data_IF_637595797819
#
_entry.id   IF_637595797819
#
_cell.length_a   1.000
_cell.length_b   1.000
_cell.length_c   1.000
_cell.angle_alpha   90.00
_cell.angle_beta   90.00
_cell.angle_gamma   90.00
#
_symmetry.space_group_name_H-M   'P 1'
#
loop_
_entity.id
_entity.type
_entity.pdbx_description
1 polymer ?
#
# COMPACT_ATOMS: atom_id res chain seq x y z
N UNK A 1 -30.71 5.48 -1.51
CA UNK A 1 -30.31 5.69 -0.23
C UNK A 1 -28.79 5.45 -0.28
N UNK A 2 -28.13 6.46 -0.15
CA UNK A 2 -26.28 6.57 -0.52
C UNK A 2 -26.10 5.24 0.58
N UNK A 3 -25.61 3.93 0.33
CA UNK A 3 -24.87 2.96 0.98
C UNK A 3 -23.52 3.42 1.61
N UNK A 4 -22.61 4.64 1.22
CA UNK A 4 -21.49 5.16 1.58
C UNK A 4 -21.71 5.75 2.56
N UNK A 5 -20.60 5.74 3.55
CA UNK A 5 -20.09 6.54 4.97
C UNK A 5 -20.74 7.75 4.28
N UNK A 6 -20.71 9.17 4.96
CA UNK A 6 -20.11 10.29 4.82
C UNK A 6 -18.43 10.49 4.44
N UNK A 7 -18.87 11.72 3.64
CA UNK A 7 -17.47 11.52 2.80
C UNK A 7 -16.28 12.17 4.10
N UNK A 8 -16.76 12.91 5.35
CA UNK A 8 -15.96 13.21 6.21
C UNK A 8 -15.78 12.14 6.98
N UNK A 9 -16.42 11.67 7.09
CA UNK A 9 -15.79 10.13 7.64
C UNK A 9 -14.79 8.96 7.39
N UNK A 10 -15.11 8.92 6.09
CA UNK A 10 -14.02 8.06 5.11
C UNK A 10 -12.80 9.26 5.12
N UNK A 11 -12.96 10.38 4.79
CA UNK A 11 -11.43 11.18 4.96
C UNK A 11 -10.65 11.33 6.18
N UNK A 12 -11.41 10.99 7.23
CA UNK A 12 -10.91 11.01 8.67
C UNK A 12 -10.24 9.54 8.73
N UNK A 13 -10.90 8.36 8.75
CA UNK A 13 -10.18 7.03 8.19
C UNK A 13 -8.83 6.94 7.52
N UNK A 14 -9.03 7.66 6.27
CA UNK A 14 -8.20 7.82 5.86
C UNK A 14 -6.76 8.56 6.07
N UNK A 15 -7.34 9.56 6.62
CA UNK A 15 -6.12 10.22 6.71
C UNK A 15 -4.59 9.28 8.24
N UNK A 16 -5.68 8.97 8.82
CA UNK A 16 -5.47 7.98 10.70
C UNK A 16 -4.75 6.99 9.54
N UNK A 17 -5.39 6.22 8.90
CA UNK A 17 -4.90 4.86 8.14
C UNK A 17 -3.65 5.29 6.94
N UNK A 18 -3.19 6.69 6.31
CA UNK A 18 -2.13 7.35 5.41
C UNK A 18 -0.95 7.48 6.39
N UNK A 19 -1.49 7.97 7.47
CA UNK A 19 -0.31 8.52 8.74
C UNK A 19 -0.06 7.22 9.42
N UNK A 20 -0.62 5.73 9.79
CA UNK A 20 0.06 5.24 10.64
C UNK A 20 1.00 4.12 9.05
N UNK A 21 0.63 3.91 8.01
CA UNK A 21 1.41 3.58 7.39
C UNK A 21 2.59 4.04 6.90
N UNK A 22 2.97 5.39 6.96
CA UNK A 22 3.96 5.91 6.65
C UNK A 22 4.90 5.81 7.88
N UNK A 23 4.10 6.01 8.97
CA UNK A 23 4.85 5.44 10.23
C UNK A 23 5.16 4.62 10.52
N UNK A 24 4.88 3.49 9.99
CA UNK A 24 5.42 1.44 9.40
C UNK A 24 6.66 1.91 8.66
N UNK A 25 6.16 2.70 7.77
CA UNK A 25 7.31 2.70 6.71
C UNK A 25 9.00 3.49 7.47
N UNK A 26 8.18 4.68 8.23
CA UNK A 26 9.73 4.87 8.63
C UNK A 26 10.31 3.71 10.11
N UNK A 27 9.39 3.26 10.52
CA UNK A 27 10.12 2.33 11.73
C UNK A 27 10.63 0.89 11.12
N UNK A 28 10.38 0.55 9.74
CA UNK A 28 10.85 -0.08 9.15
C UNK A 28 12.31 0.02 8.61
N UNK A 29 12.56 1.49 7.94
CA UNK A 29 13.86 1.71 7.61
C UNK A 29 14.66 2.35 8.78
N UNK A 30 13.85 2.93 10.01
CA UNK A 30 14.91 2.83 11.12
C UNK A 30 15.56 1.91 11.27
N UNK A 31 15.13 0.33 11.57
CA UNK A 31 15.57 -1.05 12.09
C UNK A 31 16.25 -1.78 10.73
N UNK A 32 15.88 -1.65 9.42
CA UNK A 32 16.83 -1.66 8.65
C UNK A 32 17.84 -1.20 8.28
N UNK A 33 18.19 0.44 9.13
CA UNK A 33 19.28 1.04 9.19
C UNK A 33 20.01 0.33 9.80
N UNK A 34 19.80 0.25 10.90
CA UNK A 34 20.42 -0.14 12.20
C UNK A 34 21.11 -1.70 11.97
N UNK A 35 20.89 -2.28 11.04
CA UNK A 35 21.04 -3.98 10.91
C UNK A 35 22.10 -3.75 9.41
N UNK A 36 21.78 -2.77 8.55
CA UNK A 36 22.34 -2.76 7.19
C UNK A 36 24.27 -3.12 7.17
N UNK A 37 24.83 -2.87 8.30
CA UNK A 37 26.23 -3.23 7.94
C UNK A 37 26.17 -4.64 8.02
N UNK A 38 24.97 -5.45 8.65
CA UNK A 38 25.18 -7.16 9.03
C UNK A 38 24.05 -7.69 7.96
N UNK A 39 23.95 -7.00 7.00
CA UNK A 39 23.73 -8.38 5.34
C UNK A 39 24.78 -8.63 4.57
N UNK A 40 24.48 -9.33 4.48
CA UNK A 40 25.90 -10.18 3.58
C UNK A 40 25.57 -10.03 2.24
N UNK A 41 24.66 -10.63 2.00
CA UNK A 41 24.08 -10.55 0.14
C UNK A 41 23.91 -9.26 -0.48
N UNK A 42 24.10 -8.71 -1.75
CA UNK A 42 24.22 -7.90 -2.60
C UNK A 42 22.48 -7.48 -2.18
N UNK A 43 21.80 -8.59 -2.52
CA UNK A 43 20.52 -8.57 -2.47
C UNK A 43 19.59 -7.69 -1.92
N UNK A 44 20.19 -8.71 -0.77
CA UNK A 44 19.39 -7.67 0.78
C UNK A 44 19.78 -6.14 0.90
N UNK A 45 20.88 -6.14 0.79
CA UNK A 45 21.51 -4.82 0.23
C UNK A 45 21.20 -3.56 -0.40
N UNK A 46 20.94 -4.15 -1.70
CA UNK A 46 20.01 -3.54 -2.98
C UNK A 46 18.52 -3.16 -2.52
N UNK A 47 17.35 -4.31 -1.89
CA UNK A 47 16.09 -4.24 -1.52
C UNK A 47 16.50 -3.26 -0.06
N UNK A 48 17.46 -3.01 0.46
CA UNK A 48 17.29 -1.81 1.81
C UNK A 48 17.37 -0.33 1.70
N UNK A 49 18.08 -0.60 0.36
CA UNK A 49 18.65 0.42 -0.24
C UNK A 49 17.60 1.19 -1.08
N UNK A 50 16.81 0.28 -2.02
CA UNK A 50 15.71 0.63 -2.79
C UNK A 50 14.56 0.74 -1.77
N UNK A 51 14.13 -0.10 -0.84
CA UNK A 51 12.93 0.34 0.89
C UNK A 51 13.41 1.87 0.90
N UNK A 52 14.63 2.23 1.32
CA UNK A 52 14.96 3.65 1.49
C UNK A 52 14.36 4.55 1.03
N UNK A 53 15.07 4.84 -0.30
CA UNK A 53 14.32 5.84 -1.43
C UNK A 53 13.10 5.81 -1.96
N UNK A 54 12.18 4.72 -1.91
CA UNK A 54 10.68 4.38 -1.64
C UNK A 54 10.19 4.96 -0.74
N UNK A 55 10.41 4.90 0.43
CA UNK A 55 9.97 5.76 1.81
C UNK A 55 9.89 7.05 1.60
N UNK A 56 11.25 7.23 0.54
CA UNK A 56 11.38 9.13 0.38
C UNK A 56 10.08 9.59 -0.01
N UNK A 57 9.87 8.40 -1.79
CA UNK A 57 8.94 8.78 -2.48
C UNK A 57 7.50 9.03 -2.08
N UNK A 58 7.38 8.06 -0.87
CA UNK A 58 6.12 7.74 -0.33
C UNK A 58 5.91 8.81 0.75
N UNK A 59 6.93 9.50 1.57
CA UNK A 59 6.46 10.72 2.04
C UNK A 59 5.88 12.08 1.19
N UNK A 60 6.10 11.93 -0.84
CA UNK A 60 5.54 13.05 -1.08
C UNK A 60 4.27 12.52 -1.53
N UNK A 61 4.14 11.06 -2.02
CA UNK A 61 3.00 10.21 -2.38
C UNK A 61 1.79 11.05 -1.24
N UNK A 62 1.95 10.52 0.65
CA UNK A 62 1.24 10.95 1.31
C UNK A 62 1.14 12.43 1.50
N UNK A 63 1.78 13.53 1.28
CA UNK A 63 1.28 14.94 1.26
C UNK A 63 0.05 15.51 -0.26
N UNK A 64 0.45 14.04 -1.36
CA UNK A 64 -0.86 14.74 -2.49
C UNK A 64 -1.95 13.79 -1.74
N UNK A 65 -2.07 12.88 -1.15
CA UNK A 65 -3.11 12.44 0.09
C UNK A 65 -3.52 13.10 0.75
N UNK A 66 -3.01 13.37 1.22
CA UNK A 66 -3.50 14.66 2.80
C UNK A 66 -4.23 15.78 2.01
N UNK A 67 -3.26 16.51 1.07
CA UNK A 67 -3.98 17.48 -0.02
C UNK A 67 -5.49 16.61 -0.09
N UNK A 68 -5.80 15.81 -1.10
CA UNK A 68 -6.50 15.30 -1.11
C UNK A 68 -7.98 15.32 -0.31
N UNK A 69 -7.36 14.75 0.86
CA UNK A 69 -8.35 14.30 2.04
C UNK A 69 -8.55 15.64 2.87
N UNK A 70 -7.87 16.64 3.20
CA UNK A 70 -7.95 18.20 3.63
C UNK A 70 -8.75 18.56 2.94
N UNK A 71 -9.02 18.86 1.48
CA UNK A 71 -10.05 19.61 -0.04
C UNK A 71 -11.32 18.68 0.54
N UNK A 72 -11.01 17.90 0.77
CA UNK A 72 -12.67 17.09 0.84
C UNK A 72 -13.10 17.18 2.42
N UNK A 73 -12.09 17.27 3.42
CA UNK A 73 -12.91 17.64 4.66
C UNK A 73 -13.61 19.08 4.65
N UNK A 74 -12.79 20.17 4.00
CA UNK A 74 -12.77 21.71 3.95
C UNK A 74 -13.94 21.85 2.98
N UNK A 75 -14.14 21.64 1.92
CA UNK A 75 -15.38 22.03 1.00
C UNK A 75 -16.43 20.50 0.68
N UNK A 76 -15.99 19.30 1.38
CA UNK A 76 -17.43 18.11 1.47
C UNK A 76 -17.52 18.15 0.43
N UNK A 77 -16.49 18.30 -0.72
CA UNK A 77 -16.32 17.81 -2.21
C UNK A 77 -15.48 17.33 -2.45
N UNK A 78 -15.25 15.73 -3.31
CA UNK A 78 -13.97 15.38 -3.40
C UNK A 78 -13.77 15.29 -5.19
N UNK A 79 -12.78 16.02 -5.61
CA UNK A 79 -12.07 16.00 -6.95
C UNK A 79 -11.57 14.56 -7.58
N UNK A 80 -12.85 13.92 -7.52
CA UNK A 80 -12.62 12.51 -8.37
C UNK A 80 -11.41 12.23 -9.04
N UNK A 81 -10.96 13.30 -10.13
CA UNK A 81 -9.36 13.16 -10.86
C UNK A 81 -8.25 13.21 -9.68
N UNK A 82 -8.06 14.10 -8.73
CA UNK A 82 -7.04 14.37 -8.35
C UNK A 82 -7.20 12.95 -7.06
N UNK A 83 -8.32 12.57 -6.74
CA UNK A 83 -8.29 11.59 -5.83
C UNK A 83 -7.59 9.99 -6.21
N UNK A 84 -8.44 10.23 -7.91
CA UNK A 84 -7.78 8.78 -8.38
C UNK A 84 -6.57 8.72 -8.32
N UNK A 85 -5.72 10.03 -9.23
CA UNK A 85 -4.38 10.41 -8.95
C UNK A 85 -3.56 9.83 -8.21
N UNK A 86 -3.81 10.23 -6.73
CA UNK A 86 -3.23 10.14 -5.32
C UNK A 86 -2.87 8.54 -4.89
N UNK A 87 -4.47 8.60 -5.36
CA UNK A 87 -4.57 6.86 -4.92
C UNK A 87 -3.75 5.75 -5.92
N UNK A 88 -3.33 6.52 -7.18
CA UNK A 88 -2.28 5.20 -8.19
C UNK A 88 -1.41 5.72 -7.94
N UNK A 89 -0.87 6.63 -7.68
CA UNK A 89 0.66 7.13 -7.07
C UNK A 89 0.87 5.99 -5.75
N UNK A 90 -0.08 6.56 -5.00
CA UNK A 90 0.01 5.60 -4.01
C UNK A 90 0.24 4.05 -3.94
N UNK A 91 -0.20 3.77 -5.09
CA UNK A 91 -0.13 2.16 -5.28
C UNK A 91 0.64 1.60 -5.95
N UNK A 92 1.51 2.48 -6.44
CA UNK A 92 2.49 2.22 -7.99
C UNK A 92 3.78 3.04 -6.52
N UNK A 93 4.28 3.29 -5.88
CA UNK A 93 4.93 4.16 -5.93
C UNK A 93 5.17 3.94 -4.34
N UNK A 94 4.44 3.80 -3.40
CA UNK A 94 4.14 2.96 -2.26
C UNK A 94 3.63 1.36 -1.44
N UNK A 95 2.82 1.13 -2.55
CA UNK A 95 1.86 -0.01 -1.16
C UNK A 95 2.48 -1.43 -2.40
N UNK A 96 2.71 -1.05 -3.72
CA UNK A 96 3.68 -2.38 -4.19
C UNK A 96 4.97 -2.54 -4.25
N UNK A 97 5.76 -1.29 -4.27
CA UNK A 97 7.19 -1.74 -4.16
C UNK A 97 7.84 -1.82 -2.61
N UNK A 98 6.96 -0.83 -2.07
CA UNK A 98 7.71 -1.32 -0.29
C UNK A 98 7.57 -3.02 0.45
N UNK A 99 6.76 -3.24 -0.03
CA UNK A 99 6.18 -4.36 0.18
C UNK A 99 7.04 -5.55 -0.13
N UNK A 100 7.64 -5.14 -1.99
CA UNK A 100 8.02 -6.06 -2.80
C UNK A 100 9.36 -6.32 -1.97
N UNK A 101 10.32 -4.73 -1.73
CA UNK A 101 11.66 -4.68 -1.30
C UNK A 101 11.59 -5.54 0.00
N UNK A 102 10.72 -5.47 1.06
CA UNK A 102 10.47 -6.47 2.36
C UNK A 102 10.69 -7.53 2.36
N UNK A 103 9.55 -8.30 1.20
CA UNK A 103 9.67 -9.83 1.01
C UNK A 103 11.08 -10.39 -0.07
N UNK A 104 11.83 -9.89 -1.01
CA UNK A 104 12.93 -10.16 -1.69
C UNK A 104 13.72 -9.83 -0.21
N UNK A 105 14.09 -9.15 0.48
CA UNK A 105 14.99 -8.58 1.55
C UNK A 105 14.35 -9.72 2.64
N UNK A 106 13.62 -9.98 3.32
CA UNK A 106 13.70 -11.15 3.98
C UNK A 106 13.57 -12.40 3.54
N UNK A 107 13.31 -12.74 2.34
CA UNK A 107 13.39 -14.12 1.99
C UNK A 107 14.83 -14.59 1.48
N UNK A 108 15.69 -13.22 1.36
CA UNK A 108 16.72 -13.63 1.03
C UNK A 108 17.86 -13.37 2.27
N UNK A 109 17.64 -12.74 3.07
CA UNK A 109 18.60 -12.77 4.73
C UNK A 109 17.48 -12.60 5.48
N UNK A 110 16.70 -13.51 5.92
CA UNK A 110 15.59 -14.28 7.06
C UNK A 110 16.65 -13.67 8.11
N UNK A 111 16.41 -12.08 9.23
CA UNK A 111 16.66 -11.95 10.22
C UNK A 111 16.08 -11.73 11.62
N UNK A 112 16.22 -12.37 12.56
CA UNK A 112 14.89 -12.71 13.43
C UNK A 112 14.64 -10.74 14.62
N UNK A 113 15.82 -9.97 14.13
CA UNK A 113 15.89 -8.55 14.56
C UNK A 113 14.86 -7.94 13.56
N UNK A 114 14.85 -8.17 12.70
CA UNK A 114 13.71 -7.66 11.35
C UNK A 114 12.02 -8.33 11.30
N UNK A 115 12.19 -9.70 12.12
CA UNK A 115 10.75 -10.13 11.90
C UNK A 115 9.76 -9.57 12.78
N UNK A 116 9.71 -9.18 13.70
CA UNK A 116 9.03 -8.22 14.63
C UNK A 116 8.72 -7.06 14.07
N UNK A 117 9.81 -6.13 13.97
CA UNK A 117 8.74 -4.55 12.71
C UNK A 117 8.32 -5.15 11.81
N UNK A 118 8.62 -6.34 10.96
CA UNK A 118 8.27 -6.41 9.75
C UNK A 118 6.89 -7.60 9.74
N UNK A 119 6.62 -7.90 10.83
CA UNK A 119 5.69 -8.80 10.91
C UNK A 119 4.31 -7.15 11.30
N UNK A 120 4.58 -6.40 12.22
CA UNK A 120 4.13 -5.38 12.55
C UNK A 120 3.35 -4.41 11.69
N UNK A 121 4.59 -4.18 11.01
CA UNK A 121 4.06 -2.84 9.53
C UNK A 121 3.51 -3.66 8.46
N UNK A 122 3.71 -5.38 8.67
CA UNK A 122 3.16 -5.63 7.00
C UNK A 122 1.20 -6.29 7.93
N UNK A 123 0.87 -6.12 9.19
CA UNK A 123 -0.09 -5.73 9.75
C UNK A 123 -0.81 -4.39 9.04
N UNK A 124 -0.20 -3.22 9.65
CA UNK A 124 -0.85 -2.16 9.62
C UNK A 124 -0.79 -1.30 7.95
N UNK A 125 -0.01 -2.37 7.43
CA UNK A 125 -0.32 -2.05 5.49
C UNK A 125 -1.57 -3.02 4.71
N UNK A 126 -1.69 -4.51 5.23
CA UNK A 126 -2.48 -5.26 5.51
C UNK A 126 -4.05 -4.21 5.46
N UNK A 127 -4.06 -3.87 6.97
CA UNK A 127 -5.52 -2.61 7.50
C UNK A 127 -5.43 -1.79 6.36
N UNK A 128 -3.94 -0.66 6.17
CA UNK A 128 -4.86 0.25 4.61
C UNK A 128 -5.00 0.15 3.36
N UNK A 129 -4.45 -0.98 3.30
CA UNK A 129 -4.77 -1.70 1.81
C UNK A 129 -6.11 -2.21 1.67
N UNK A 130 -6.66 -2.49 2.67
CA UNK A 130 -8.23 -3.01 2.80
C UNK A 130 -9.25 -1.76 2.84
N UNK A 131 -8.97 -1.36 3.56
CA UNK A 131 -9.02 0.76 3.49
C UNK A 131 -9.37 1.07 2.42
N UNK A 132 -7.98 1.00 0.96
CA UNK A 132 -8.44 0.62 0.08
C UNK A 132 -8.89 0.69 -0.72
N UNK A 133 -9.23 -0.79 -0.66
CA UNK A 133 -10.63 -1.00 -1.12
C UNK A 133 -11.82 -0.65 -1.20
N UNK A 134 -12.23 0.23 -0.14
CA UNK A 134 -13.28 0.91 0.08
C UNK A 134 -13.48 2.19 -0.56
N UNK A 135 -12.26 3.05 -0.22
CA UNK A 135 -11.84 4.17 -0.87
C UNK A 135 -12.22 3.93 -2.74
N UNK A 136 -11.54 2.34 -3.44
CA UNK A 136 -12.02 2.20 -4.82
C UNK A 136 -13.36 2.05 -5.17
N UNK A 137 -14.01 1.48 -3.95
CA UNK A 137 -15.11 0.97 -4.14
C UNK A 137 -16.47 2.45 -4.41
N UNK A 138 -15.93 3.61 -3.47
CA UNK A 138 -16.41 4.65 -3.71
C UNK A 138 -15.82 5.27 -4.68
N UNK A 139 -15.17 5.35 -5.28
CA UNK A 139 -14.58 6.16 -6.42
C UNK A 139 -14.89 5.53 -7.58
N UNK A 140 -15.90 4.21 -7.64
CA UNK A 140 -16.11 3.63 -8.89
C UNK A 140 -15.03 3.04 -9.61
N UNK A 141 -13.99 2.89 -8.94
CA UNK A 141 -12.43 2.44 -9.45
C UNK A 141 -12.13 0.83 -9.41
N UNK A 142 -13.23 0.06 -8.38
CA UNK A 142 -12.95 -1.07 -7.87
C UNK A 142 -13.28 -2.20 -9.17
N UNK A 143 -12.75 -2.79 -10.06
CA UNK A 143 -13.25 -3.00 -11.32
C UNK A 143 -14.73 -4.41 -11.24
N UNK A 144 -14.82 -5.29 -10.39
CA UNK A 144 -15.49 -6.28 -10.05
C UNK A 144 -16.42 -5.45 -8.96
N UNK A 145 -16.74 -4.52 -8.77
CA UNK A 145 -17.99 -4.06 -8.20
C UNK A 145 -18.17 -2.20 -8.96
N UNK A 146 -17.83 -2.45 -9.94
CA UNK A 146 -18.26 -1.23 -10.73
C UNK A 146 -19.74 -1.16 -10.86
N UNK A 147 -20.58 -0.31 -10.37
CA UNK A 147 -21.93 -0.48 -10.13
C UNK A 147 -22.60 -0.70 -10.80
N UNK A 148 -23.23 -2.11 -10.83
CA UNK A 148 -24.64 -2.11 -10.85
C UNK A 148 -25.49 -0.83 -10.67
N UNK A 149 -25.52 0.09 -11.71
CA UNK A 149 -26.47 1.18 -11.61
C UNK A 149 -27.70 0.57 -11.99
N UNK A 150 -28.44 0.83 -10.52
CA UNK A 150 -29.87 0.26 -10.04
C UNK A 150 -30.89 1.34 -11.66
N UNK A 151 -30.15 1.95 -11.89
CA UNK A 151 -31.07 2.67 -13.01
C UNK A 151 -30.85 2.75 -14.47
N UNK A 152 -29.89 1.32 -14.79
CA UNK A 152 -29.90 1.01 -16.11
C UNK A 152 -30.12 -0.80 -16.16
N UNK A 153 -30.30 -1.36 -17.04
CA UNK A 153 -30.71 -2.43 -17.35
C UNK A 153 -29.62 -3.37 -17.10
N UNK A 154 -30.00 -4.73 -16.87
CA UNK A 154 -28.47 -5.70 -16.23
C UNK A 154 -27.50 -5.99 -17.18
N UNK A 155 -28.41 -5.62 -19.24
CA UNK A 155 -27.35 -6.09 -20.08
C UNK A 155 -26.44 -4.77 -20.76
N UNK A 156 -27.01 -3.70 -19.93
CA UNK A 156 -26.42 -2.42 -20.62
C UNK A 156 -24.82 -2.39 -19.52
N UNK A 157 -25.71 -2.92 -18.13
CA UNK A 157 -24.49 -2.96 -16.87
C UNK A 157 -23.10 -3.63 -17.09
N UNK A 158 -23.49 -4.84 -18.13
CA UNK A 158 -22.69 -6.11 -18.49
C UNK A 158 -21.99 -5.54 -19.75
N UNK A 159 -23.17 -4.79 -20.61
CA UNK A 159 -22.38 -4.21 -21.89
C UNK A 159 -21.07 -3.41 -21.18
N UNK A 160 -21.39 -2.01 -20.63
CA UNK A 160 -20.71 -1.59 -20.01
C UNK A 160 -19.10 -2.18 -19.30
N UNK A 161 -19.49 -2.77 -18.47
CA UNK A 161 -18.32 -3.51 -17.84
C UNK A 161 -17.85 -4.07 -18.80
N UNK A 162 -17.91 -4.66 -19.89
CA UNK A 162 -16.85 -5.30 -20.99
C UNK A 162 -16.47 -4.28 -21.96
N UNK A 163 -16.87 -3.13 -21.96
CA UNK A 163 -16.28 -1.94 -23.16
C UNK A 163 -15.34 -1.46 -23.04
N UNK A 164 -14.10 -1.68 -23.43
CA UNK A 164 -12.51 -1.50 -23.21
C UNK A 164 -12.67 -0.18 -23.79
N UNK A 165 -12.56 0.84 -22.73
CA UNK A 165 -12.18 1.89 -22.64
C UNK A 165 -10.57 2.41 -22.66
N UNK A 166 -9.55 3.67 -22.72
CA UNK A 166 -8.56 3.21 -22.20
C UNK A 166 -8.65 4.09 -20.52
N UNK A 167 -9.33 4.19 -20.09
CA UNK A 167 -9.98 4.57 -18.67
C UNK A 167 -10.07 3.44 -17.68
N UNK A 168 -11.00 2.39 -18.91
CA UNK A 168 -11.52 0.61 -18.14
C UNK A 168 -10.32 -0.10 -17.45
N UNK A 169 -9.16 -0.09 -18.72
CA UNK A 169 -7.46 -0.57 -19.11
C UNK A 169 -7.04 0.08 -17.72
N UNK A 170 -7.05 1.28 -17.46
CA UNK A 170 -6.11 1.85 -16.28
C UNK A 170 -6.11 1.29 -14.93
N UNK A 171 -7.71 1.50 -14.54
CA UNK A 171 -8.43 0.75 -13.46
C UNK A 171 -8.18 -0.79 -13.38
N UNK A 172 -8.54 -1.67 -14.44
CA UNK A 172 -7.96 -2.68 -14.45
C UNK A 172 -6.85 -3.59 -13.69
N UNK A 173 -5.59 -2.72 -14.24
CA UNK A 173 -4.26 -2.49 -14.25
C UNK A 173 -4.14 -1.92 -12.61
N UNK A 174 -4.39 -1.17 -12.32
CA UNK A 174 -4.51 -0.35 -10.65
C UNK A 174 -5.14 -1.47 -9.72
N UNK A 175 -6.38 -1.97 -10.42
CA UNK A 175 -6.65 -3.25 -9.48
C UNK A 175 -5.72 -4.23 -9.06
N UNK A 176 -5.11 -4.75 -10.19
CA UNK A 176 -4.23 -5.93 -10.02
C UNK A 176 -3.22 -5.20 -9.24
N UNK A 177 -2.64 -4.32 -9.35
CA UNK A 177 -1.78 -3.80 -8.83
C UNK A 177 -1.66 -3.68 -7.24
N UNK A 178 -3.36 -3.28 -6.94
CA UNK A 178 -3.79 -3.70 -5.45
C UNK A 178 -3.81 -4.75 -4.90
N UNK A 179 -4.30 -5.74 -5.84
CA UNK A 179 -4.64 -7.03 -5.54
C UNK A 179 -3.12 -7.92 -4.88
N UNK A 180 -2.37 -7.53 -6.10
CA UNK A 180 -0.87 -7.74 -5.91
C UNK A 180 0.18 -7.68 -4.62
N UNK A 181 -0.16 -6.03 -3.82
CA UNK A 181 0.15 -4.99 -3.05
C UNK A 181 -0.72 -6.58 -1.83
N UNK A 182 -1.52 -6.44 -1.53
CA UNK A 182 -2.27 -7.76 -0.88
C UNK A 182 -1.40 -8.92 -0.54
N UNK A 183 -1.82 -9.49 -1.70
CA UNK A 183 -1.13 -10.71 -1.99
C UNK A 183 0.52 -10.95 -1.11
N UNK A 184 1.38 -9.22 -1.38
CA UNK A 184 2.61 -9.67 -1.43
C UNK A 184 2.92 -9.41 0.26
N UNK A 185 1.53 -8.50 0.95
CA UNK A 185 1.75 -8.11 2.16
C UNK A 185 1.58 -9.26 2.92
N UNK A 186 0.50 -10.38 2.72
CA UNK A 186 0.19 -11.52 3.21
C UNK A 186 1.43 -12.55 3.16
N UNK A 187 2.03 -12.82 2.45
CA UNK A 187 3.21 -13.32 1.82
C UNK A 187 4.52 -12.64 2.88
N UNK A 188 4.54 -11.42 3.31
CA UNK A 188 5.19 -10.70 4.56
C UNK A 188 4.74 -11.30 5.19
N UNK A 189 3.95 -11.58 5.85
CA UNK A 189 3.01 -11.86 6.97
C UNK A 189 3.24 -13.39 7.24
N UNK A 190 3.36 -14.11 6.55
CA UNK A 190 3.71 -15.31 6.35
C UNK A 190 4.99 -15.91 6.66
N UNK A 191 5.90 -15.28 5.86
CA UNK A 191 7.44 -15.24 5.98
C UNK A 191 8.24 -14.78 7.42
N UNK A 192 7.98 -13.70 7.93
CA UNK A 192 8.02 -13.14 9.26
C UNK A 192 7.61 -13.22 10.43
N UNK A 193 6.55 -14.26 10.20
CA UNK A 193 5.78 -15.15 11.43
C UNK A 193 5.99 -16.44 11.43
N UNK A 194 7.15 -17.05 10.31
CA UNK A 194 8.11 -18.21 10.62
C UNK A 194 9.07 -18.15 11.12
N UNK A 195 9.65 -16.59 11.74
CA UNK A 195 10.61 -16.15 12.22
C UNK A 195 11.75 -16.18 11.35
N UNK A 196 12.64 -15.51 12.07
CA UNK A 196 14.36 -15.03 11.63
C UNK A 196 15.07 -15.78 12.01
N UNK A 197 16.49 -16.05 11.01
CA UNK A 197 17.63 -16.67 11.66
C UNK A 197 18.20 -16.11 12.70
N UNK A 198 19.11 -16.00 14.01
CA UNK A 198 19.52 -15.24 14.85
C UNK A 198 20.87 -14.69 13.96
N UNK A 199 20.89 -13.27 14.79
CA UNK A 199 22.65 -12.79 14.06
C UNK A 199 23.69 -12.88 14.35
N UNK A 200 24.61 -13.73 13.23
CA UNK A 200 26.00 -13.97 14.11
C UNK A 200 26.63 -12.75 14.20
N UNK A 201 26.54 -12.11 15.65
CA UNK A 201 27.52 -11.03 15.44
C UNK A 201 28.29 -11.57 15.46
N UNK A 202 29.32 -10.56 14.22
CA UNK A 202 30.61 -9.98 14.16
C UNK A 202 31.51 -9.31 15.01
N UNK A 203 31.34 -10.14 16.33
CA UNK A 203 32.77 -10.07 17.18
C UNK A 203 33.48 -9.00 16.29
N UNK A 204 33.66 -7.86 17.27
CA UNK A 204 35.01 -7.12 16.29
C UNK A 204 35.94 -7.24 16.75
N UNK A 205 36.93 -8.17 15.89
CA UNK A 205 38.37 -8.36 16.99
C UNK A 205 38.77 -6.73 17.47
N UNK A 206 38.54 -7.00 18.64
CA UNK A 206 39.70 -5.45 19.20
C UNK A 206 40.55 -6.03 19.77
#
# INVERSE_FOLDING_TARGET
MEWAPPSSIIAAVTLFASTLDLLADFLLCARIYEFLPNFVTQIAKNCAYGYFVFTGISVIVYIFEMIDVCLTLKHEQEDVFYARLAKSLVLTLEEVPLPAFLYILFTSEPRLSLANPIHISSWIKLITLTWGIVKFTKLRFFWPLLPLNPKHDTDENVRRCFTFTKYRIAMIIVNIFHMLAIFIVINNLIESGKGGRPIAVQNGDA
#
